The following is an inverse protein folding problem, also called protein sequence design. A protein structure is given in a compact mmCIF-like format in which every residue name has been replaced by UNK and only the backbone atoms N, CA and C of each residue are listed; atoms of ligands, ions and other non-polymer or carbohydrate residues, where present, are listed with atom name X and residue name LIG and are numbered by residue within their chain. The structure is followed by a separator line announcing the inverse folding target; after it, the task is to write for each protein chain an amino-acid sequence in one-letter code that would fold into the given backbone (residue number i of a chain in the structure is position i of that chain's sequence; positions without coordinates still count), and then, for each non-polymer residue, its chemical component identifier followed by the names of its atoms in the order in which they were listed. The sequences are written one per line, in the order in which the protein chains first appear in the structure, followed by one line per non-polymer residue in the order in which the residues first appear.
data_IF_733309222203
#
_entry.id   IF_733309222203
#
_cell.length_a   1.000
_cell.length_b   1.000
_cell.length_c   1.000
_cell.angle_alpha   90.00
_cell.angle_beta   90.00
_cell.angle_gamma   90.00
#
_symmetry.space_group_name_H-M   'P 1'
#
loop_
_entity.id
_entity.type
_entity.pdbx_description
1 polymer ?
#
# COMPACT_ATOMS: atom_id res chain seq x y z
N UNK A 1 0.50 -15.90 -12.44
CA UNK A 1 0.98 -17.10 -13.92
C UNK A 1 0.00 -16.65 -14.93
N UNK A 2 -1.13 -16.18 -14.74
CA UNK A 2 -1.86 -15.88 -16.16
C UNK A 2 -1.72 -14.45 -16.10
N UNK A 3 -1.68 -13.45 -15.46
CA UNK A 3 -1.17 -12.30 -14.89
C UNK A 3 -0.38 -11.28 -16.06
N UNK A 4 0.97 -12.04 -15.59
CA UNK A 4 2.11 -11.95 -16.85
C UNK A 4 1.86 -12.23 -18.13
N UNK A 5 0.92 -13.21 -18.87
CA UNK A 5 0.85 -13.07 -20.36
C UNK A 5 -0.37 -12.11 -20.11
N UNK A 6 -0.78 -11.20 -19.62
CA UNK A 6 -2.06 -10.26 -20.48
C UNK A 6 -1.00 -9.27 -19.90
N UNK A 7 -0.19 -8.53 -19.54
CA UNK A 7 0.95 -7.92 -19.95
C UNK A 7 1.76 -7.70 -20.41
N UNK A 8 2.30 -8.56 -21.24
CA UNK A 8 2.97 -8.84 -22.34
C UNK A 8 1.89 -9.12 -23.62
N UNK A 9 0.58 -9.31 -23.23
CA UNK A 9 -0.11 -9.34 -25.36
C UNK A 9 -1.15 -8.34 -25.10
N UNK A 10 -1.62 -7.15 -24.22
CA UNK A 10 -2.48 -6.01 -24.67
C UNK A 10 -1.61 -4.89 -25.60
N UNK A 11 -2.73 -4.90 -26.56
CA UNK A 11 -2.57 -4.06 -27.24
C UNK A 11 -2.31 -2.30 -27.18
N UNK A 12 -3.09 -1.71 -25.53
CA UNK A 12 -3.50 -0.89 -25.25
C UNK A 12 -1.94 0.06 -25.30
N UNK A 13 -2.37 1.26 -25.46
CA UNK A 13 -1.06 2.20 -25.06
C UNK A 13 -0.15 2.16 -23.77
N UNK A 14 -1.11 2.02 -22.73
CA UNK A 14 -0.61 2.27 -21.53
C UNK A 14 0.16 0.90 -20.99
N UNK A 15 -0.67 -0.32 -21.55
CA UNK A 15 0.10 -1.88 -21.09
C UNK A 15 1.19 -1.96 -22.21
N UNK A 16 1.28 -1.40 -23.20
CA UNK A 16 2.89 -1.53 -24.26
C UNK A 16 3.91 -0.59 -23.45
N UNK A 17 3.36 0.33 -22.70
CA UNK A 17 4.56 1.56 -21.82
C UNK A 17 5.06 0.56 -20.55
N UNK A 18 4.33 -0.07 -20.03
CA UNK A 18 4.24 -0.64 -18.95
C UNK A 18 5.07 -1.63 -19.06
N UNK A 19 5.20 -2.26 -20.30
CA UNK A 19 5.63 -3.75 -20.93
C UNK A 19 7.17 -3.44 -21.33
N UNK A 20 7.29 -2.39 -21.80
CA UNK A 20 8.35 -1.70 -22.25
C UNK A 20 9.62 -1.83 -21.00
N UNK A 21 8.50 -0.83 -20.23
CA UNK A 21 9.77 -0.78 -18.83
C UNK A 21 9.71 -1.91 -17.86
N UNK A 22 8.62 -2.70 -18.11
CA UNK A 22 8.66 -4.11 -17.17
C UNK A 22 9.89 -5.29 -18.14
N UNK A 23 10.08 -4.87 -19.28
CA UNK A 23 11.07 -5.36 -20.24
C UNK A 23 12.61 -5.07 -19.80
N UNK A 24 12.72 -3.44 -19.62
CA UNK A 24 14.12 -3.05 -19.00
C UNK A 24 14.31 -3.62 -17.33
N UNK A 25 13.61 -3.79 -17.08
CA UNK A 25 13.91 -4.76 -15.90
C UNK A 25 13.94 -6.47 -15.79
N UNK A 26 14.29 -7.11 -17.04
CA UNK A 26 14.40 -8.28 -17.02
C UNK A 26 13.25 -9.20 -16.79
N UNK A 27 11.74 -8.40 -16.66
CA UNK A 27 10.82 -9.21 -16.55
C UNK A 27 10.35 -9.87 -18.06
N UNK A 28 10.84 -11.28 -18.28
CA UNK A 28 10.52 -12.17 -19.53
C UNK A 28 9.47 -13.09 -19.23
N UNK A 29 9.40 -14.04 -19.80
CA UNK A 29 8.56 -15.25 -19.94
C UNK A 29 9.96 -16.16 -19.40
N UNK A 30 11.12 -15.94 -20.22
CA UNK A 30 12.52 -17.09 -19.54
C UNK A 30 13.24 -16.54 -18.75
N UNK A 31 12.87 -15.50 -17.86
CA UNK A 31 13.20 -15.65 -16.25
C UNK A 31 12.19 -15.78 -15.26
N UNK A 32 12.09 -16.93 -14.81
CA UNK A 32 10.93 -17.57 -14.22
C UNK A 32 11.65 -16.83 -12.62
N UNK A 33 10.63 -16.55 -11.71
CA UNK A 33 10.66 -16.12 -10.44
C UNK A 33 11.77 -17.19 -9.92
N UNK A 34 13.22 -16.82 -9.63
CA UNK A 34 13.79 -18.20 -8.97
C UNK A 34 14.48 -17.47 -8.29
N UNK A 35 14.77 -18.29 -6.84
CA UNK A 35 14.95 -17.26 -5.79
C UNK A 35 16.51 -17.68 -5.69
N UNK A 36 16.77 -18.75 -6.25
CA UNK A 36 18.29 -19.63 -6.62
C UNK A 36 18.90 -18.58 -7.59
N UNK A 37 18.27 -18.01 -8.56
CA UNK A 37 19.11 -17.45 -9.78
C UNK A 37 19.74 -15.91 -8.92
N UNK A 38 21.38 -16.14 -8.55
CA UNK A 38 21.95 -15.15 -8.26
C UNK A 38 21.84 -13.56 -9.17
N UNK A 39 21.35 -13.81 -10.63
CA UNK A 39 20.86 -12.56 -11.60
C UNK A 39 19.73 -11.52 -11.82
N UNK A 40 19.31 -12.53 -10.77
CA UNK A 40 17.44 -11.77 -10.56
C UNK A 40 17.45 -10.69 -9.50
N UNK A 41 17.01 -9.77 -10.01
CA UNK A 41 16.94 -8.49 -8.86
C UNK A 41 15.73 -8.09 -8.25
N UNK A 42 14.79 -9.74 -7.52
CA UNK A 42 14.07 -9.86 -6.61
C UNK A 42 14.43 -9.42 -5.32
N UNK A 43 14.11 -8.01 -4.27
CA UNK A 43 14.05 -7.93 -3.52
C UNK A 43 12.94 -7.70 -2.48
N UNK A 44 12.72 -8.08 -1.02
CA UNK A 44 11.73 -8.11 -0.54
C UNK A 44 10.92 -6.18 -0.56
N UNK A 45 9.52 -6.51 -1.15
CA UNK A 45 8.65 -5.59 -1.14
C UNK A 45 8.56 -4.25 -0.69
N UNK A 46 8.87 -4.47 0.50
CA UNK A 46 9.30 -2.78 1.20
C UNK A 46 10.45 -2.34 0.85
N UNK A 47 11.19 -3.03 0.41
CA UNK A 47 12.63 -2.02 0.00
C UNK A 47 12.83 -1.97 -1.53
N UNK A 48 12.04 -2.49 -1.92
CA UNK A 48 12.16 -2.54 -3.60
C UNK A 48 11.02 -1.43 -4.09
N UNK A 49 10.00 -1.16 -3.44
CA UNK A 49 9.21 -0.34 -3.70
C UNK A 49 9.23 1.30 -3.37
N UNK A 50 9.15 2.35 -4.45
CA UNK A 50 9.86 3.47 -4.34
C UNK A 50 8.85 4.53 -4.30
N UNK A 51 8.77 5.86 -3.32
CA UNK A 51 7.94 7.02 -3.74
C UNK A 51 7.92 7.15 -2.21
N UNK A 52 7.07 8.15 -2.77
CA UNK A 52 6.76 9.56 -1.32
C UNK A 52 6.22 8.21 0.17
N UNK A 53 5.34 7.05 0.42
CA UNK A 53 5.13 6.66 1.37
C UNK A 53 6.22 5.92 1.92
N UNK A 54 6.80 5.54 0.85
CA UNK A 54 7.96 4.85 1.57
C UNK A 54 9.24 5.54 2.02
N UNK A 55 9.28 6.59 1.78
CA UNK A 55 10.27 8.03 2.11
C UNK A 55 9.71 7.95 3.85
N UNK A 56 8.53 7.94 3.68
CA UNK A 56 7.85 8.40 5.26
C UNK A 56 8.00 6.98 6.00
N UNK A 57 7.80 5.95 5.51
CA UNK A 57 8.10 4.76 6.05
C UNK A 57 9.61 4.39 6.51
N UNK A 58 10.76 4.90 5.50
CA UNK A 58 11.95 4.60 5.70
C UNK A 58 11.98 3.60 6.52
N UNK A 59 11.69 2.15 5.71
CA UNK A 59 11.77 0.71 6.42
C UNK A 59 13.68 0.39 6.51
N UNK A 60 14.30 1.24 5.95
CA UNK A 60 15.94 0.85 6.32
C UNK A 60 16.52 1.27 7.65
N UNK A 61 15.81 2.21 8.23
CA UNK A 61 15.92 2.87 9.62
C UNK A 61 15.35 1.47 10.81
N UNK A 62 14.71 0.67 10.53
CA UNK A 62 13.67 -0.27 11.31
C UNK A 62 14.97 -1.59 11.89
N UNK A 63 14.67 -1.49 13.30
CA UNK A 63 15.43 -2.19 13.46
C UNK A 63 14.45 -3.86 13.36
N UNK A 64 15.49 -5.26 13.71
CA UNK A 64 14.96 -6.62 13.46
C UNK A 64 13.45 -6.78 14.00
N UNK A 65 13.64 -6.28 14.99
CA UNK A 65 12.27 -6.23 15.74
C UNK A 65 11.02 -5.68 15.24
N UNK A 66 11.43 -4.67 14.61
CA UNK A 66 10.32 -3.67 13.98
C UNK A 66 10.04 -3.92 12.97
N UNK A 67 11.34 -4.41 11.53
CA UNK A 67 10.89 -5.24 10.83
C UNK A 67 10.12 -6.62 10.65
N UNK A 68 10.26 -7.27 12.06
CA UNK A 68 9.09 -8.80 12.14
C UNK A 68 7.78 -8.30 12.45
N UNK A 69 7.21 -6.95 13.46
CA UNK A 69 6.07 -6.91 13.17
C UNK A 69 5.59 -6.14 12.27
N UNK A 70 6.07 -4.97 11.77
CA UNK A 70 6.33 -4.70 9.82
C UNK A 70 5.81 -5.88 9.15
N UNK A 71 6.29 -6.95 9.06
CA UNK A 71 5.91 -7.87 8.48
C UNK A 71 4.65 -9.05 8.64
N UNK A 72 4.61 -8.99 10.04
CA UNK A 72 3.30 -9.76 10.40
C UNK A 72 2.06 -8.38 10.12
N UNK A 73 1.93 -7.46 10.13
CA UNK A 73 1.21 -6.16 10.15
C UNK A 73 0.79 -5.31 9.33
N UNK A 74 1.76 -5.15 8.47
CA UNK A 74 1.48 -4.02 7.46
C UNK A 74 0.74 -5.14 5.75
N UNK A 75 0.13 -4.74 5.28
CA UNK A 75 -0.10 -5.50 4.13
C UNK A 75 0.50 -4.17 3.02
N UNK A 76 1.11 -4.63 1.39
CA UNK A 76 1.23 -3.92 0.71
C UNK A 76 0.35 -4.31 -0.29
N UNK A 77 -0.95 -3.24 -0.81
CA UNK A 77 -1.32 -3.33 -2.15
C UNK A 77 -0.64 -3.24 -3.47
N UNK A 78 -0.76 -4.30 -4.31
CA UNK A 78 -0.17 -4.49 -5.71
C UNK A 78 -1.01 -4.23 -6.73
N UNK A 79 -1.22 -3.76 -7.42
CA UNK A 79 -2.00 -4.00 -8.84
C UNK A 79 -1.46 -5.64 -9.38
N UNK A 80 -0.12 -5.88 -9.19
CA UNK A 80 0.15 -6.74 -10.16
C UNK A 80 0.06 -8.14 -9.14
N UNK A 81 0.77 -7.76 -8.00
CA UNK A 81 1.02 -9.10 -6.56
C UNK A 81 -0.22 -9.09 -6.26
N UNK A 82 -1.26 -8.38 -6.18
CA UNK A 82 -2.18 -8.48 -5.32
C UNK A 82 -1.93 -7.41 -3.59
N UNK A 83 -2.04 -8.86 -3.00
CA UNK A 83 -1.77 -8.19 -1.34
C UNK A 83 -0.21 -8.89 -0.84
N UNK A 84 0.96 -7.97 -0.42
CA UNK A 84 2.19 -8.43 0.00
C UNK A 84 2.18 -8.46 1.21
N UNK A 85 2.99 -9.15 1.68
CA UNK A 85 3.88 -8.96 2.93
C UNK A 85 5.10 -8.46 2.71
N UNK A 86 5.75 -7.18 3.88
CA UNK A 86 6.65 -6.59 3.70
C UNK A 86 7.81 -7.16 3.19
N UNK A 87 8.18 -8.63 3.24
CA UNK A 87 9.40 -9.14 3.34
C UNK A 87 9.09 -10.06 1.81
N UNK A 88 7.88 -9.93 1.40
CA UNK A 88 7.76 -10.64 0.36
C UNK A 88 8.81 -10.32 -0.96
N UNK A 89 9.66 -11.63 -1.74
CA UNK A 89 10.12 -11.22 -2.55
C UNK A 89 9.43 -10.93 -4.01
N UNK A 90 9.96 -10.12 -4.42
CA UNK A 90 9.05 -9.62 -5.81
C UNK A 90 10.09 -8.90 -6.66
N UNK A 91 9.85 -8.83 -7.89
CA UNK A 91 10.79 -8.12 -9.05
C UNK A 91 9.88 -6.86 -9.49
N UNK A 92 10.89 -6.31 -9.84
CA UNK A 92 10.83 -4.47 -10.04
C UNK A 92 9.16 -4.79 -11.26
N UNK A 93 8.27 -3.43 -11.12
CA UNK A 93 7.13 -3.80 -12.03
C UNK A 93 6.41 -2.32 -12.26
N UNK A 94 5.77 -2.01 -13.26
CA UNK A 94 4.84 -0.66 -13.37
C UNK A 94 3.65 -0.85 -13.56
N UNK A 95 2.42 -1.00 -12.49
CA UNK A 95 1.43 -1.52 -13.01
C UNK A 95 0.36 -0.91 -11.44
N UNK A 96 -0.43 0.18 -11.99
CA UNK A 96 -1.51 0.96 -11.07
C UNK A 96 -2.31 -0.02 -11.02
N UNK A 97 -2.93 0.69 -9.84
CA UNK A 97 -4.25 -0.40 -9.18
C UNK A 97 -5.35 0.00 -10.19
N UNK A 98 -5.81 1.03 -10.75
CA UNK A 98 -6.79 1.96 -11.66
C UNK A 98 -6.01 1.82 -12.88
N UNK A 99 -5.58 1.26 -13.65
CA UNK A 99 -5.21 0.79 -15.04
C UNK A 99 -6.28 0.00 -15.59
N UNK A 100 -6.70 0.69 -16.64
CA UNK A 100 -7.77 -0.16 -17.58
C UNK A 100 -6.96 -1.33 -17.83
N UNK A 101 -6.73 -2.31 -17.24
CA UNK A 101 -6.37 -3.69 -18.49
C UNK A 101 -7.30 -4.77 -18.40
N UNK A 102 -7.33 -5.15 -19.86
CA UNK A 102 -8.53 -5.49 -20.80
C UNK A 102 -8.07 -7.47 -20.13
N UNK A 103 -8.38 -8.50 -19.38
CA UNK A 103 -7.84 -9.22 -18.69
C UNK A 103 -9.16 -10.13 -18.97
N UNK A 104 -8.63 -11.91 -18.57
CA UNK A 104 -9.99 -12.97 -19.04
C UNK A 104 -11.34 -12.47 -17.72
N UNK A 105 -11.13 -11.97 -16.43
CA UNK A 105 -11.93 -11.45 -15.40
C UNK A 105 -13.00 -10.11 -15.64
N UNK A 106 -12.09 -9.49 -16.83
CA UNK A 106 -13.58 -8.03 -17.04
C UNK A 106 -12.25 -6.99 -17.69
N UNK A 107 -12.40 -5.59 -17.46
CA UNK A 107 -11.61 -4.89 -18.18
C UNK A 107 -11.27 -4.09 -17.75
N UNK A 108 -11.08 -4.12 -15.92
CA UNK A 108 -9.69 -3.79 -15.54
C UNK A 108 -9.65 -4.36 -14.36
N UNK A 109 -8.22 -3.83 -13.13
CA UNK A 109 -7.86 -4.53 -11.90
C UNK A 109 -8.65 -4.67 -11.10
N UNK A 110 -9.83 -4.01 -10.81
CA UNK A 110 -10.88 -4.25 -9.61
C UNK A 110 -11.74 -5.14 -10.24
N UNK A 111 -12.06 -5.83 -11.72
CA UNK A 111 -12.51 -6.70 -11.83
C UNK A 111 -12.04 -8.13 -11.81
N UNK A 112 -10.21 -7.87 -12.09
CA UNK A 112 -9.35 -9.11 -11.89
C UNK A 112 -9.73 -9.61 -10.80
N UNK A 113 -9.15 -8.68 -9.79
CA UNK A 113 -9.13 -9.04 -8.41
C UNK A 113 -10.29 -9.30 -7.53
N UNK A 114 -11.55 -8.59 -7.66
CA UNK A 114 -12.66 -9.21 -7.40
C UNK A 114 -13.02 -8.47 -5.80
N UNK A 115 -13.71 -9.75 -5.02
CA UNK A 115 -13.52 -9.89 -3.59
C UNK A 115 -11.62 -10.62 -3.62
N UNK A 116 -11.35 -10.79 -3.93
CA UNK A 116 -9.63 -11.93 -3.71
C UNK A 116 -8.66 -10.84 -2.56
N UNK A 117 -8.39 -9.69 -2.92
CA UNK A 117 -7.79 -8.85 -1.77
C UNK A 117 -8.92 -8.61 -0.58
N UNK A 118 -9.89 -8.34 -0.52
CA UNK A 118 -10.71 -8.70 0.82
C UNK A 118 -10.76 -9.61 1.37
N UNK A 119 -10.65 -11.12 1.12
CA UNK A 119 -10.67 -12.07 1.51
C UNK A 119 -9.15 -12.43 2.48
N UNK A 120 -8.29 -12.12 1.15
CA UNK A 120 -6.83 -11.98 1.53
C UNK A 120 -6.22 -10.87 2.97
N UNK A 121 -6.89 -10.11 2.80
CA UNK A 121 -7.01 -9.51 4.08
C UNK A 121 -7.37 -9.61 5.36
N UNK A 122 -8.93 -10.07 5.15
CA UNK A 122 -9.40 -11.32 6.56
C UNK A 122 -8.99 -12.38 7.19
N UNK A 123 -8.16 -12.91 6.21
CA UNK A 123 -7.50 -14.38 6.03
C UNK A 123 -5.97 -13.91 7.65
N UNK A 124 -5.39 -12.69 7.37
CA UNK A 124 -4.14 -11.90 8.05
C UNK A 124 -4.84 -11.13 9.35
N UNK A 125 -6.08 -10.78 9.06
CA UNK A 125 -6.62 -10.42 10.13
C UNK A 125 -7.01 -11.24 11.68
N UNK A 126 -7.61 -12.84 10.61
CA UNK A 126 -7.96 -13.67 11.62
C UNK A 126 -6.72 -14.32 12.22
N UNK A 127 -5.46 -14.78 11.63
CA UNK A 127 -4.09 -15.16 11.72
C UNK A 127 -3.64 -14.56 12.98
N UNK A 128 -3.78 -12.91 12.71
CA UNK A 128 -3.51 -11.89 13.86
C UNK A 128 -4.30 -12.05 15.17
N UNK A 129 -5.42 -12.30 15.18
CA UNK A 129 -6.94 -12.39 15.77
C UNK A 129 -6.98 -10.98 15.82
N UNK A 130 -6.92 -9.85 14.58
CA UNK A 130 -6.74 -8.32 15.35
C UNK A 130 -8.25 -7.90 15.02
N UNK A 131 -8.82 -6.78 15.33
CA UNK A 131 -10.03 -6.10 15.65
C UNK A 131 -9.79 -4.87 14.77
N UNK A 132 -8.98 -4.14 14.29
CA UNK A 132 -8.53 -3.01 13.62
C UNK A 132 -8.11 -2.92 12.41
N UNK A 133 -8.11 -2.68 11.29
CA UNK A 133 -7.53 -2.41 9.88
C UNK A 133 -7.49 -0.62 9.99
N UNK A 134 -6.54 -0.65 10.33
CA UNK A 134 -5.81 0.86 9.41
C UNK A 134 -5.48 0.92 8.03
N UNK A 135 -6.39 1.95 7.68
CA UNK A 135 -6.32 2.31 6.30
C UNK A 135 -5.24 3.14 5.52
N UNK A 136 -4.04 2.86 5.31
CA UNK A 136 -3.34 3.96 4.87
C UNK A 136 -2.95 4.09 3.40
N UNK A 137 -3.67 3.12 2.39
CA UNK A 137 -4.14 2.85 1.18
C UNK A 137 -4.13 4.32 0.77
N UNK A 138 -4.16 4.38 -0.66
CA UNK A 138 -4.67 5.50 -1.91
C UNK A 138 -6.06 5.40 -1.92
N UNK A 139 -7.23 5.97 -1.92
CA UNK A 139 -8.68 5.72 -2.50
C UNK A 139 -8.33 4.71 -3.86
N UNK A 140 -7.51 5.09 -4.69
CA UNK A 140 -7.09 4.04 -5.94
C UNK A 140 -7.32 2.25 -5.62
N UNK A 141 -6.17 2.36 -4.63
CA UNK A 141 -5.82 0.81 -4.16
C UNK A 141 -6.74 0.56 -3.40
N UNK A 142 -7.40 1.32 -2.06
CA UNK A 142 -8.45 1.00 -1.39
C UNK A 142 -9.61 0.62 -1.83
N UNK A 143 -9.86 1.22 -3.35
CA UNK A 143 -10.91 0.90 -4.21
C UNK A 143 -10.98 -0.52 -4.22
N UNK A 144 -10.01 -1.74 -4.28
CA UNK A 144 -10.02 -2.69 -4.70
C UNK A 144 -10.15 -3.64 -3.61
N UNK A 145 -10.86 -3.08 -2.48
CA UNK A 145 -11.25 -4.14 -1.14
C UNK A 145 -12.51 -3.81 -0.88
N UNK A 146 -13.22 -4.76 -0.81
CA UNK A 146 -14.44 -4.37 -0.16
C UNK A 146 -14.84 -4.38 1.16
N UNK A 147 -14.94 -3.03 1.80
CA UNK A 147 -15.17 -2.34 3.09
C UNK A 147 -16.15 -2.92 3.61
N UNK A 148 -17.04 -4.02 3.18
CA UNK A 148 -18.43 -4.10 3.57
C UNK A 148 -17.86 -5.39 4.42
N UNK A 149 -16.94 -6.12 3.31
CA UNK A 149 -17.07 -7.83 3.82
C UNK A 149 -15.63 -7.77 4.73
N UNK A 150 -14.99 -6.69 4.92
CA UNK A 150 -14.20 -6.90 6.03
C UNK A 150 -14.13 -6.67 7.56
N UNK A 151 -13.96 -8.18 8.20
CA UNK A 151 -13.81 -8.57 9.61
C UNK A 151 -13.40 -8.06 10.75
N UNK A 152 -13.40 -6.76 10.09
CA UNK A 152 -12.67 -5.73 11.80
C UNK A 152 -13.12 -4.26 11.03
N UNK A 153 -13.10 -3.42 12.21
CA UNK A 153 -13.36 -1.45 12.24
C UNK A 153 -12.27 -1.05 11.37
N UNK A 154 -12.67 -0.51 10.87
CA UNK A 154 -11.85 0.17 9.44
C UNK A 154 -11.73 1.53 9.92
N UNK A 155 -10.45 1.96 10.06
CA UNK A 155 -9.76 3.26 10.54
C UNK A 155 -8.88 3.85 9.56
N UNK A 156 -9.37 5.10 8.77
CA UNK A 156 -9.03 5.55 7.82
C UNK A 156 -8.24 7.40 8.41
N UNK A 157 -6.71 7.32 8.55
CA UNK A 157 -6.07 8.40 8.97
C UNK A 157 -6.05 9.73 7.52
N UNK A 158 -6.86 10.31 7.35
CA UNK A 158 -6.19 11.51 6.88
C UNK A 158 -5.97 12.87 7.09
N UNK A 159 -4.77 13.03 5.98
CA UNK A 159 -3.91 14.24 6.24
C UNK A 159 -3.85 15.64 5.74
N UNK A 160 -3.96 16.77 6.42
CA UNK A 160 -4.51 17.91 5.81
C UNK A 160 -3.30 18.79 6.17
N UNK A 161 -2.71 19.44 5.09
CA UNK A 161 -1.99 20.31 5.18
C UNK A 161 -2.61 21.95 5.26
N UNK A 162 -2.04 22.81 5.91
CA UNK A 162 -2.64 24.49 5.81
C UNK A 162 -1.67 25.00 4.56
N UNK A 163 -2.92 25.51 3.69
CA UNK A 163 -2.59 26.53 2.85
C UNK A 163 -3.18 27.56 2.55
N UNK A 164 -3.13 28.89 2.75
CA UNK A 164 -3.50 30.01 2.61
C UNK A 164 -4.53 30.10 3.69
N UNK A 165 -4.55 30.08 4.91
CA UNK A 165 -5.74 29.97 5.81
C UNK A 165 -6.47 28.98 5.86
N UNK A 166 -6.28 27.53 4.75
CA UNK A 166 -7.33 26.43 4.64
C UNK A 166 -6.27 25.02 5.15
N UNK A 167 -7.20 24.51 5.55
CA UNK A 167 -6.55 23.00 5.69
C UNK A 167 -7.09 22.15 4.29
N UNK A 168 -6.11 21.27 3.47
CA UNK A 168 -6.57 20.15 2.73
C UNK A 168 -5.62 19.56 2.31
N UNK A 169 -6.05 18.52 1.55
CA UNK A 169 -5.42 17.17 1.11
C UNK A 169 -4.63 17.22 0.32
N UNK A 170 -2.92 18.19 0.51
CA UNK A 170 -1.95 17.74 -0.54
C UNK A 170 -0.93 16.16 -0.91
N UNK A 171 -1.32 15.95 -1.96
CA UNK A 171 -1.05 14.80 -2.52
C UNK A 171 0.25 14.09 -2.37
N UNK A 172 1.26 15.35 -2.42
CA UNK A 172 2.25 14.16 -2.18
C UNK A 172 2.86 14.50 -0.19
N UNK A 173 2.24 15.34 0.36
CA UNK A 173 2.12 15.40 1.54
C UNK A 173 1.20 14.30 2.57
N UNK A 174 0.62 13.69 1.64
CA UNK A 174 -0.57 12.72 2.43
C UNK A 174 -0.11 11.97 2.16
N UNK A 175 1.15 11.28 0.95
CA UNK A 175 1.79 9.74 0.65
C UNK A 175 2.32 10.12 2.05
N UNK A 176 3.51 10.94 2.00
CA UNK A 176 4.53 10.43 2.99
C UNK A 176 4.20 10.82 4.25
N UNK A 177 2.68 11.39 4.96
CA UNK A 177 2.28 10.96 5.96
C UNK A 177 1.53 10.30 6.05
N UNK A 178 1.01 8.90 5.24
CA UNK A 178 0.50 7.38 5.59
C UNK A 178 2.05 6.57 5.85
N UNK A 179 3.27 7.07 5.20
CA UNK A 179 4.05 6.32 5.52
C UNK A 179 4.71 7.09 7.00
N UNK A 180 5.15 7.85 7.26
CA UNK A 180 5.16 8.40 8.54
C UNK A 180 4.58 7.91 9.69
N UNK A 181 2.94 7.49 9.62
CA UNK A 181 2.04 6.87 9.97
C UNK A 181 2.21 5.40 10.53
N UNK A 182 2.45 5.00 9.09
CA UNK A 182 3.16 2.99 9.08
C UNK A 182 4.47 2.96 10.62
N UNK A 183 5.55 3.62 10.21
CA UNK A 183 6.26 4.16 10.82
C UNK A 183 5.83 4.37 12.16
N UNK A 184 5.17 5.18 13.10
CA UNK A 184 4.86 5.44 13.96
C UNK A 184 4.23 4.36 14.71
N UNK A 185 2.81 3.80 13.67
CA UNK A 185 2.46 2.17 14.23
C UNK A 185 3.31 0.87 14.72
N UNK A 186 4.44 1.02 13.62
CA UNK A 186 5.22 0.26 14.06
C UNK A 186 6.33 0.29 15.49
N UNK A 187 6.77 1.60 15.25
CA UNK A 187 7.73 1.73 16.39
C UNK A 187 7.32 2.14 17.81
N UNK A 188 6.40 2.20 17.85
CA UNK A 188 5.19 1.90 18.98
C UNK A 188 4.98 0.81 19.05
N UNK A 189 4.44 0.05 18.69
CA UNK A 189 3.71 -0.95 18.67
C UNK A 189 2.24 -1.07 19.16
N UNK A 190 1.59 0.05 18.06
CA UNK A 190 0.16 0.31 18.70
C UNK A 190 -0.71 -1.34 18.82
N UNK A 191 -1.49 -1.17 19.82
CA UNK A 191 -2.68 -1.98 19.94
C UNK A 191 -4.20 -1.55 20.02
N UNK A 192 -3.97 -0.42 20.03
CA UNK A 192 -5.47 0.10 20.43
C UNK A 192 -5.83 1.63 19.56
N UNK A 193 -6.47 1.70 18.48
CA UNK A 193 -6.67 2.40 17.90
C UNK A 193 -6.95 4.28 18.50
N UNK A 194 -6.92 4.14 19.28
CA UNK A 194 -6.91 6.09 20.23
C UNK A 194 -5.35 6.41 20.34
N UNK A 195 -4.24 5.19 20.35
CA UNK A 195 -3.06 5.54 20.37
C UNK A 195 -2.38 6.43 19.33
N UNK A 196 -3.26 6.04 17.87
CA UNK A 196 -3.25 7.18 16.47
C UNK A 196 -3.25 8.71 16.90
N UNK A 197 -4.37 9.02 17.81
CA UNK A 197 -4.36 10.34 18.04
C UNK A 197 -3.47 11.06 18.59
N UNK A 198 -1.98 10.77 18.94
CA UNK A 198 -1.02 11.31 19.43
C UNK A 198 0.35 11.26 18.16
N UNK A 199 -0.29 10.94 17.07
CA UNK A 199 0.90 11.07 16.28
C UNK A 199 0.91 12.10 16.15
N UNK A 200 1.98 12.53 15.89
CA UNK A 200 2.69 14.01 16.04
C UNK A 200 4.25 14.21 14.25
N UNK A 201 4.12 13.47 13.95
CA UNK A 201 5.24 13.09 13.02
C UNK A 201 5.56 14.37 12.32
N UNK A 202 6.89 14.91 11.96
CA UNK A 202 6.64 16.11 11.12
C UNK A 202 5.76 17.25 11.11
N UNK A 203 5.10 17.40 12.51
CA UNK A 203 4.22 18.62 13.18
C UNK A 203 3.16 18.43 12.70
N UNK A 204 2.31 17.45 12.37
CA UNK A 204 1.12 16.61 12.17
C UNK A 204 0.31 17.00 13.68
N UNK A 205 -0.90 17.45 13.51
CA UNK A 205 -1.67 17.02 15.11
C UNK A 205 -3.25 16.32 14.87
N UNK A 206 -3.35 15.80 15.81
CA UNK A 206 -5.14 15.20 15.74
C UNK A 206 -6.08 16.25 15.71
N UNK A 207 -7.23 16.27 15.04
CA UNK A 207 -8.08 17.32 14.92
C UNK A 207 -9.41 16.33 15.16
N UNK A 208 -9.90 16.60 16.32
CA UNK A 208 -10.91 15.72 17.25
C UNK A 208 -12.52 16.44 16.33
N UNK A 209 -12.52 17.68 16.49
CA UNK A 209 -14.17 18.41 15.49
C UNK A 209 -14.21 17.61 14.26
N UNK A 210 -12.77 17.58 13.28
CA UNK A 210 -13.17 17.24 11.86
C UNK A 210 -12.75 15.82 12.12
N UNK A 211 -12.73 15.19 13.05
CA UNK A 211 -12.81 13.21 12.90
C UNK A 211 -14.21 12.79 13.02
N UNK A 212 -14.49 11.40 12.67
CA UNK A 212 -15.67 10.65 13.03
C UNK A 212 -15.76 9.84 12.08
N UNK A 213 -16.68 9.15 12.22
CA UNK A 213 -17.31 8.29 11.38
C UNK A 213 -15.76 6.74 10.99
N UNK A 214 -15.07 6.57 11.74
CA UNK A 214 -14.03 5.72 11.41
C UNK A 214 -12.77 6.80 10.63
N UNK A 215 -13.09 7.86 10.49
CA UNK A 215 -11.81 9.20 9.63
C UNK A 215 -11.13 9.56 11.05
N UNK A 216 -9.81 9.49 11.24
CA UNK A 216 -9.10 10.21 12.09
C UNK A 216 -8.48 11.48 11.32
N UNK A 217 -8.38 12.52 11.56
CA UNK A 217 -8.47 13.54 10.84
C UNK A 217 -7.12 14.24 11.74
N UNK A 218 -5.48 14.72 10.74
CA UNK A 218 -4.68 15.10 11.49
C UNK A 218 -3.97 16.30 10.09
N UNK A 219 -4.36 17.13 10.80
CA UNK A 219 -3.78 18.37 10.10
C UNK A 219 -2.30 18.91 10.39
N UNK A 220 -1.58 19.80 9.19
CA UNK A 220 -0.25 20.47 9.92
C UNK A 220 -0.90 21.59 9.41
N UNK A 221 0.09 22.77 10.06
CA UNK A 221 0.10 23.94 10.10
C UNK A 221 0.94 24.45 8.55
N UNK A 222 1.02 25.52 7.94
CA UNK A 222 1.66 25.73 6.41
C UNK A 222 3.34 25.95 7.21
N UNK A 223 4.00 25.32 6.24
CA UNK A 223 5.39 24.67 6.23
C UNK A 223 5.75 26.14 5.02
#
# INVERSE_FOLDING_TARGET
LEFRRVLFRSSDKLAQTNAVRNQNWAWDESHPFNTENTDTPAKPAVYLFDGDVYTGLDAYQLDNKQVAYLNSHLGILSGLYGLLKPLDLMLPYRLEMGTKLKNTKGDNLYQFWGDTLTDLINQRIAENNDKVLVNLASNEYFKAVNPKKINADIITPRFEDGKGGSYKVVSFYAKKARGLMSRYIIENRLTKPEQLTRFDSEGYFFDADASGNGELVFKRHEQ
#
